data_IF_177795131184
#
_entry.id   IF_177795131184
#
_cell.length_a   1.000
_cell.length_b   1.000
_cell.length_c   1.000
_cell.angle_alpha   90.00
_cell.angle_beta   90.00
_cell.angle_gamma   90.00
#
_symmetry.space_group_name_H-M   'P 1'
#
loop_
_entity.id
_entity.type
_entity.pdbx_description
1 polymer ?
#
# COMPACT_ATOMS: atom_id res chain seq x y z
N UNK A 1 39.03 -17.73 -6.97
CA UNK A 1 38.03 -17.30 -6.38
C UNK A 1 36.28 -17.23 -7.30
N UNK A 2 37.11 -16.29 -8.08
CA UNK A 2 36.05 -15.69 -8.81
C UNK A 2 35.38 -17.28 -9.83
N UNK A 3 36.11 -17.72 -10.23
CA UNK A 3 35.63 -19.20 -11.16
C UNK A 3 35.05 -20.11 -10.25
N UNK A 4 35.24 -20.17 -8.69
CA UNK A 4 34.27 -21.35 -8.17
C UNK A 4 33.11 -20.93 -7.86
N UNK A 5 32.81 -20.19 -7.34
CA UNK A 5 31.24 -18.48 -7.44
C UNK A 5 30.37 -18.73 -8.56
N UNK A 6 30.89 -18.99 -9.90
CA UNK A 6 29.95 -19.18 -11.22
C UNK A 6 29.75 -20.22 -11.09
N UNK A 7 31.20 -21.28 -10.96
CA UNK A 7 30.46 -23.03 -10.64
C UNK A 7 29.47 -23.07 -9.85
N UNK A 8 28.83 -22.77 -8.50
CA UNK A 8 27.70 -22.82 -7.61
C UNK A 8 26.99 -22.38 -8.20
N UNK A 9 26.81 -21.18 -9.04
CA UNK A 9 25.55 -20.80 -9.68
C UNK A 9 25.49 -21.25 -10.48
N UNK A 10 26.12 -22.19 -11.36
CA UNK A 10 25.21 -22.85 -12.41
C UNK A 10 24.79 -24.48 -12.03
N UNK A 11 25.20 -24.56 -10.58
CA UNK A 11 24.85 -26.13 -10.35
C UNK A 11 23.13 -25.74 -9.56
N UNK A 12 23.25 -24.33 -8.81
CA UNK A 12 21.61 -24.30 -8.31
C UNK A 12 20.50 -23.93 -9.18
N UNK A 13 21.30 -23.86 -10.56
CA UNK A 13 19.91 -23.52 -11.83
C UNK A 13 20.11 -24.87 -12.53
N UNK A 14 20.61 -25.57 -12.00
CA UNK A 14 21.05 -26.94 -13.41
C UNK A 14 19.82 -28.02 -12.27
N UNK A 15 19.82 -27.72 -10.92
CA UNK A 15 19.11 -28.60 -10.07
C UNK A 15 17.76 -28.15 -10.14
N UNK A 16 16.86 -27.01 -10.57
CA UNK A 16 15.60 -26.37 -10.91
C UNK A 16 15.02 -27.38 -12.20
N UNK A 17 16.22 -26.98 -13.20
CA UNK A 17 15.71 -27.81 -14.13
C UNK A 17 15.44 -29.29 -14.14
N UNK A 18 16.55 -29.89 -13.46
CA UNK A 18 16.56 -31.34 -13.48
C UNK A 18 15.37 -31.83 -12.74
N UNK A 19 14.32 -31.19 -11.51
CA UNK A 19 13.08 -31.78 -11.38
C UNK A 19 12.03 -31.60 -12.33
N UNK A 20 12.46 -31.18 -13.19
CA UNK A 20 11.15 -31.03 -14.77
C UNK A 20 11.88 -32.11 -15.59
N UNK A 21 12.66 -32.63 -15.32
CA UNK A 21 12.79 -33.59 -16.45
C UNK A 21 12.71 -35.45 -16.24
N UNK A 22 12.37 -35.51 -14.83
CA UNK A 22 12.08 -36.96 -14.82
C UNK A 22 10.87 -37.28 -14.51
N UNK A 23 9.99 -37.23 -15.54
CA UNK A 23 8.54 -37.20 -16.32
C UNK A 23 8.25 -37.10 -17.75
N UNK A 24 8.86 -38.12 -18.57
CA UNK A 24 8.02 -38.72 -19.86
C UNK A 24 9.24 -38.99 -20.59
N UNK A 25 9.68 -40.43 -20.88
CA UNK A 25 9.34 -41.17 -22.10
C UNK A 25 8.58 -41.19 -23.57
N UNK A 26 8.36 -39.68 -23.97
CA UNK A 26 7.61 -39.99 -25.67
C UNK A 26 8.66 -38.59 -25.85
N UNK A 27 9.20 -38.77 -27.31
CA UNK A 27 9.31 -37.76 -28.55
C UNK A 27 7.72 -36.82 -28.66
N UNK A 28 7.98 -35.67 -28.03
CA UNK A 28 6.59 -34.65 -28.12
C UNK A 28 7.01 -33.24 -28.08
N UNK A 29 6.83 -32.94 -29.30
CA UNK A 29 7.21 -31.79 -29.80
C UNK A 29 6.47 -30.38 -29.01
N UNK A 30 5.63 -30.76 -27.55
CA UNK A 30 5.17 -29.84 -27.25
C UNK A 30 5.92 -29.14 -25.73
N UNK A 31 7.00 -29.89 -25.71
CA UNK A 31 8.05 -29.13 -24.21
C UNK A 31 8.24 -27.88 -24.48
N UNK A 32 7.69 -26.76 -23.57
CA UNK A 32 7.84 -25.00 -24.08
C UNK A 32 9.54 -24.78 -24.50
N UNK A 33 9.63 -24.09 -25.43
CA UNK A 33 11.03 -23.56 -25.26
C UNK A 33 11.19 -23.04 -24.07
N UNK A 34 12.62 -23.39 -23.79
CA UNK A 34 12.82 -22.41 -22.56
C UNK A 34 13.90 -20.97 -23.41
N UNK A 35 13.83 -19.80 -22.66
CA UNK A 35 15.14 -18.53 -23.08
C UNK A 35 15.96 -18.61 -21.72
N UNK A 36 17.15 -18.30 -21.99
CA UNK A 36 18.06 -17.27 -21.34
C UNK A 36 17.57 -15.65 -21.19
N UNK A 37 17.23 -15.49 -20.13
CA UNK A 37 16.43 -13.97 -20.15
C UNK A 37 16.97 -12.82 -19.36
N UNK A 38 17.89 -11.51 -19.53
CA UNK A 38 18.11 -10.93 -18.40
C UNK A 38 17.73 -9.68 -18.25
N UNK A 39 17.41 -9.42 -17.42
CA UNK A 39 16.58 -8.14 -16.25
C UNK A 39 17.68 -6.88 -15.91
N UNK A 40 18.06 -5.92 -16.67
CA UNK A 40 18.79 -5.39 -16.63
C UNK A 40 17.88 -3.84 -16.07
N UNK A 41 18.30 -2.96 -14.92
CA UNK A 41 17.90 -2.16 -14.12
C UNK A 41 19.27 -0.70 -14.37
N UNK A 42 18.36 -0.12 -14.65
CA UNK A 42 18.91 1.14 -14.83
C UNK A 42 18.37 2.05 -13.20
N UNK A 43 19.40 2.54 -12.62
CA UNK A 43 19.61 3.62 -11.56
C UNK A 43 19.83 4.63 -11.98
N UNK A 44 18.92 5.69 -10.91
CA UNK A 44 19.53 6.65 -11.59
C UNK A 44 21.06 7.09 -10.92
N UNK A 45 21.25 8.35 -11.82
CA UNK A 45 22.11 9.00 -11.93
C UNK A 45 22.92 9.39 -10.66
N UNK A 46 24.40 8.92 -9.93
CA UNK A 46 24.78 9.12 -8.61
C UNK A 46 24.40 7.96 -7.95
N UNK A 47 23.58 6.78 -7.79
CA UNK A 47 23.43 5.74 -7.44
C UNK A 47 24.02 4.45 -8.21
N UNK A 48 24.71 3.51 -7.58
CA UNK A 48 25.74 2.60 -8.00
C UNK A 48 24.15 1.25 -7.97
N UNK A 49 24.62 0.26 -8.89
CA UNK A 49 23.79 -0.47 -8.82
C UNK A 49 24.12 -1.37 -7.76
N UNK A 50 23.26 -1.84 -7.18
CA UNK A 50 22.15 -2.55 -6.03
C UNK A 50 22.17 -4.08 -6.37
N UNK A 51 23.37 -4.69 -5.27
CA UNK A 51 23.07 -6.06 -5.79
C UNK A 51 22.09 -7.08 -4.66
N UNK A 52 21.50 -7.94 -4.90
CA UNK A 52 20.70 -8.63 -3.82
C UNK A 52 19.07 -8.21 -4.35
N UNK A 53 18.74 -7.46 -4.67
CA UNK A 53 17.55 -6.86 -5.13
C UNK A 53 16.11 -7.93 -5.87
N UNK A 54 15.76 -8.21 -4.98
CA UNK A 54 14.30 -9.94 -5.66
C UNK A 54 13.54 -8.83 -6.78
N UNK A 55 14.05 -9.72 -7.69
CA UNK A 55 13.28 -10.06 -9.30
C UNK A 55 12.21 -10.75 -9.87
N UNK A 56 10.49 -10.76 -9.70
CA UNK A 56 9.83 -11.92 -9.75
C UNK A 56 9.67 -11.59 -11.23
N UNK A 57 9.43 -12.42 -11.59
CA UNK A 57 8.66 -12.58 -13.41
C UNK A 57 7.67 -13.47 -13.55
N UNK A 58 6.47 -13.08 -13.25
CA UNK A 58 4.80 -13.74 -13.05
C UNK A 58 4.74 -13.48 -14.61
N UNK A 59 4.03 -14.69 -15.39
CA UNK A 59 3.29 -14.95 -16.50
C UNK A 59 1.77 -14.54 -16.68
N UNK A 60 1.66 -13.31 -17.68
CA UNK A 60 0.25 -13.08 -17.75
C UNK A 60 -0.65 -13.77 -17.92
N UNK A 61 -0.78 -14.87 -18.14
CA UNK A 61 -2.01 -15.93 -18.54
C UNK A 61 -2.09 -17.05 -17.31
N UNK A 62 -1.27 -16.79 -15.84
CA UNK A 62 -2.20 -17.45 -14.86
C UNK A 62 -0.89 -18.76 -14.69
N UNK A 63 0.49 -18.57 -15.45
CA UNK A 63 1.45 -19.43 -15.67
C UNK A 63 2.01 -19.44 -14.66
N UNK A 64 3.92 -19.76 -14.43
CA UNK A 64 4.72 -19.59 -13.61
C UNK A 64 5.23 -18.51 -13.26
N UNK A 65 5.52 -18.18 -11.87
CA UNK A 65 6.28 -16.78 -11.10
C UNK A 65 7.96 -17.63 -10.95
N UNK A 66 8.54 -16.70 -11.55
CA UNK A 66 10.00 -16.94 -11.66
C UNK A 66 11.06 -15.82 -10.87
N UNK A 67 11.54 -16.62 -10.09
CA UNK A 67 12.59 -15.39 -9.30
C UNK A 67 13.70 -15.14 -9.03
N UNK A 68 14.20 -14.58 -9.37
CA UNK A 68 16.06 -14.18 -8.99
C UNK A 68 16.43 -13.08 -8.63
N UNK A 69 17.04 -12.57 -8.45
CA UNK A 69 18.29 -11.68 -7.55
C UNK A 69 19.08 -10.11 -8.65
N UNK A 70 19.38 -9.66 -8.68
CA UNK A 70 19.80 -8.56 -8.96
C UNK A 70 21.49 -9.07 -8.57
N UNK A 71 22.64 -8.86 -9.59
CA UNK A 71 23.78 -9.00 -9.16
C UNK A 71 24.58 -7.44 -8.84
N UNK A 72 25.89 -7.45 -9.04
CA UNK A 72 26.41 -6.04 -8.83
C UNK A 72 26.55 -5.37 -9.86
N UNK A 73 26.09 -5.41 -10.95
CA UNK A 73 26.09 -4.88 -12.16
C UNK A 73 24.14 -4.21 -12.73
N UNK A 74 23.45 -4.56 -11.74
CA UNK A 74 22.12 -4.85 -11.68
C UNK A 74 21.53 -5.31 -12.67
N UNK A 75 21.92 -6.42 -12.77
CA UNK A 75 21.25 -7.63 -13.87
C UNK A 75 20.46 -8.82 -12.85
N UNK A 76 19.71 -9.01 -13.65
CA UNK A 76 18.72 -10.56 -12.87
C UNK A 76 18.72 -11.41 -13.74
N UNK A 77 19.22 -12.61 -13.86
CA UNK A 77 19.35 -13.19 -14.96
C UNK A 77 18.06 -14.81 -14.65
N UNK A 78 17.55 -14.70 -15.74
CA UNK A 78 16.18 -16.06 -15.49
C UNK A 78 16.74 -16.83 -16.71
N UNK A 79 15.85 -18.16 -16.50
CA UNK A 79 15.12 -19.17 -17.10
C UNK A 79 13.79 -19.00 -17.98
N UNK A 80 12.99 -18.45 -18.69
CA UNK A 80 11.92 -18.52 -18.62
C UNK A 80 11.44 -19.39 -19.84
N UNK A 81 10.18 -20.04 -20.08
CA UNK A 81 9.22 -20.40 -20.94
C UNK A 81 8.90 -19.16 -22.36
N UNK A 82 8.85 -19.29 -23.36
CA UNK A 82 8.32 -18.71 -24.32
C UNK A 82 6.66 -18.20 -23.43
N UNK A 83 6.94 -16.93 -23.41
CA UNK A 83 5.32 -16.16 -22.91
C UNK A 83 5.41 -14.42 -22.63
N UNK A 84 4.47 -14.28 -22.34
CA UNK A 84 4.15 -12.75 -21.72
C UNK A 84 4.76 -12.43 -19.98
N UNK A 85 5.13 -11.67 -19.74
CA UNK A 85 5.42 -11.46 -17.97
C UNK A 85 5.47 -9.87 -17.84
N UNK A 86 4.97 -10.40 -16.60
CA UNK A 86 5.07 -8.95 -15.53
C UNK A 86 6.08 -9.41 -14.92
N UNK A 87 7.13 -8.17 -14.99
CA UNK A 87 8.27 -7.75 -14.10
C UNK A 87 8.09 -7.50 -13.35
N UNK A 88 8.37 -7.63 -11.92
CA UNK A 88 8.27 -6.77 -10.68
C UNK A 88 9.67 -6.53 -10.28
N UNK A 89 10.31 -5.50 -9.47
CA UNK A 89 12.03 -6.06 -8.76
C UNK A 89 11.64 -4.86 -7.74
N UNK A 90 11.78 -5.51 -6.21
CA UNK A 90 11.86 -4.64 -5.06
C UNK A 90 12.96 -5.23 -4.23
N UNK A 91 13.58 -4.68 -3.05
CA UNK A 91 14.43 -4.35 -2.19
C UNK A 91 15.28 -3.48 -1.34
N UNK A 92 15.03 -3.35 -0.19
CA UNK A 92 15.47 -2.64 1.07
C UNK A 92 17.22 -3.11 1.34
N UNK A 93 17.85 -1.80 0.48
CA UNK A 93 19.53 -2.00 1.14
C UNK A 93 19.60 -0.63 2.17
N UNK A 94 20.13 -1.28 3.59
CA UNK A 94 20.82 -0.35 4.26
C UNK A 94 22.25 -0.09 3.97
N UNK A 95 22.47 1.30 4.07
CA UNK A 95 23.87 2.21 3.42
C UNK A 95 24.03 2.40 4.96
N UNK A 96 23.80 2.55 6.00
CA UNK A 96 24.29 2.85 7.18
C UNK A 96 23.62 4.37 7.57
N UNK A 97 23.47 4.90 6.77
CA UNK A 97 22.35 6.08 7.15
C UNK A 97 21.27 6.03 6.92
N UNK A 98 20.89 5.70 5.66
CA UNK A 98 19.22 5.31 5.91
C UNK A 98 19.19 4.40 4.76
N UNK A 99 17.35 3.48 4.94
CA UNK A 99 16.98 2.68 4.14
C UNK A 99 16.93 3.05 2.62
N UNK A 100 17.56 2.40 1.49
CA UNK A 100 17.55 2.83 0.04
C UNK A 100 16.38 1.89 -0.12
N UNK A 101 15.01 2.55 -0.14
CA UNK A 101 14.04 1.08 -1.24
C UNK A 101 14.13 1.27 -2.91
N UNK A 102 14.21 0.39 -3.24
CA UNK A 102 14.55 -0.18 -4.96
C UNK A 102 13.31 -1.01 -5.26
N UNK A 103 12.72 -0.23 -6.34
CA UNK A 103 11.23 -0.66 -7.08
C UNK A 103 11.61 -0.72 -8.50
N UNK A 104 11.63 -1.41 -9.19
CA UNK A 104 10.86 -1.45 -10.68
C UNK A 104 9.86 -2.25 -11.22
N UNK A 105 8.92 -1.86 -12.21
CA UNK A 105 8.09 -2.88 -12.93
C UNK A 105 7.77 -2.74 -14.28
N UNK A 106 7.83 -3.66 -14.78
CA UNK A 106 7.34 -3.19 -16.07
C UNK A 106 6.44 -5.13 -17.03
N UNK A 107 5.19 -4.55 -17.20
CA UNK A 107 4.48 -5.29 -17.98
C UNK A 107 4.43 -5.39 -19.44
N UNK A 108 3.86 -6.84 -19.62
CA UNK A 108 4.11 -7.14 -21.02
C UNK A 108 5.17 -7.40 -22.00
N UNK A 109 6.28 -7.76 -20.61
CA UNK A 109 7.53 -8.31 -21.66
C UNK A 109 7.71 -9.62 -22.03
N UNK A 110 7.59 -9.50 -23.55
CA UNK A 110 7.98 -10.50 -24.21
C UNK A 110 9.43 -12.08 -24.33
N UNK A 111 9.22 -12.96 -23.73
CA UNK A 111 10.33 -13.67 -24.07
C UNK A 111 10.11 -14.64 -25.40
N UNK A 112 10.44 -14.76 -26.10
CA UNK A 112 10.53 -15.96 -27.64
C UNK A 112 11.14 -16.21 -28.26
N UNK A 113 11.23 -16.75 -29.34
CA UNK A 113 12.23 -16.60 -30.41
C UNK A 113 12.31 -15.60 -31.40
N UNK A 114 13.24 -14.88 -31.61
CA UNK A 114 14.01 -13.74 -32.55
C UNK A 114 13.55 -12.71 -31.60
N UNK A 115 12.99 -12.47 -30.37
CA UNK A 115 13.38 -11.71 -29.50
C UNK A 115 14.54 -11.52 -28.98
N UNK A 116 14.55 -9.82 -28.37
CA UNK A 116 16.16 -9.46 -27.58
C UNK A 116 16.17 -10.52 -26.36
N UNK A 117 17.03 -11.31 -25.65
CA UNK A 117 17.40 -11.81 -24.67
C UNK A 117 17.31 -10.85 -23.28
N UNK A 118 16.86 -9.75 -23.42
CA UNK A 118 16.74 -9.03 -22.51
C UNK A 118 15.82 -7.71 -22.58
N UNK A 119 15.33 -7.73 -20.90
CA UNK A 119 14.61 -6.00 -20.95
C UNK A 119 15.80 -4.82 -19.94
N UNK A 120 15.24 -3.91 -20.32
CA UNK A 120 15.55 -2.95 -19.69
C UNK A 120 14.84 -2.30 -18.61
N UNK A 121 14.69 -1.93 -17.67
CA UNK A 121 13.56 -1.30 -16.73
C UNK A 121 14.68 0.12 -15.98
N UNK A 122 13.95 1.06 -15.62
CA UNK A 122 14.55 2.16 -14.77
C UNK A 122 13.53 1.18 -13.23
N UNK A 123 15.25 1.69 -12.44
CA UNK A 123 15.11 1.58 -10.95
C UNK A 123 14.75 2.89 -10.28
N UNK A 124 13.39 2.37 -9.67
CA UNK A 124 12.84 3.78 -8.82
C UNK A 124 13.86 3.56 -7.51
N UNK A 125 14.55 5.16 -6.82
CA UNK A 125 14.99 4.81 -5.27
C UNK A 125 14.17 6.21 -4.84
N UNK A 126 13.84 5.46 -3.66
CA UNK A 126 13.49 6.19 -2.38
C UNK A 126 14.59 6.01 -0.82
N UNK A 127 14.43 7.06 -0.49
CA UNK A 127 15.21 6.88 0.60
C UNK A 127 14.34 7.07 1.82
N UNK A 128 14.62 6.46 2.41
CA UNK A 128 13.21 6.15 4.00
C UNK A 128 14.30 6.43 5.49
N UNK A 129 14.12 7.40 6.33
CA UNK A 129 14.24 6.98 7.64
C UNK A 129 13.04 6.45 8.19
N UNK A 130 13.32 5.14 9.14
CA UNK A 130 11.97 4.21 9.70
C UNK A 130 11.06 5.47 10.40
N UNK A 131 9.80 5.13 10.36
CA UNK A 131 8.64 5.98 10.12
C UNK A 131 7.66 5.26 10.47
N UNK A 132 6.45 5.98 10.33
CA UNK A 132 4.99 5.36 10.37
C UNK A 132 4.85 4.43 9.08
N UNK A 133 3.94 3.72 9.19
CA UNK A 133 3.31 2.79 7.65
C UNK A 133 1.78 3.01 8.23
N UNK A 134 1.23 2.50 7.48
CA UNK A 134 -0.33 2.28 6.99
C UNK A 134 -0.13 0.32 7.48
N UNK A 135 -0.53 -0.38 8.42
CA UNK A 135 -0.43 -1.45 8.89
C UNK A 135 -1.76 -1.82 8.57
N UNK A 136 -2.65 -1.48 8.28
CA UNK A 136 -3.91 -2.18 7.49
C UNK A 136 -4.93 -1.00 7.49
N UNK A 137 -5.30 -1.50 6.15
CA UNK A 137 -6.79 -0.69 5.59
C UNK A 137 -7.81 -1.51 5.42
N UNK A 138 -9.05 -1.10 6.36
CA UNK A 138 -10.32 -1.58 6.14
C UNK A 138 -11.57 -0.89 5.91
N UNK A 139 -11.82 -1.78 4.13
CA UNK A 139 -12.66 0.12 3.98
C UNK A 139 -13.63 -1.17 3.20
N UNK A 140 -13.85 -2.23 2.87
CA UNK A 140 -14.64 -2.96 2.08
C UNK A 140 -16.04 -3.28 3.23
N UNK A 141 -16.38 -3.21 4.17
CA UNK A 141 -17.09 -3.78 5.07
C UNK A 141 -17.82 -4.97 5.13
N UNK A 142 -18.89 -5.18 5.52
CA UNK A 142 -19.49 -6.54 5.72
C UNK A 142 -20.99 -6.46 4.91
N UNK A 143 -21.51 -8.06 4.79
CA UNK A 143 -23.34 -7.66 4.85
C UNK A 143 -24.03 -7.57 5.92
N UNK A 144 -25.00 -6.93 6.19
CA UNK A 144 -26.10 -7.13 7.10
C UNK A 144 -26.54 -8.01 7.53
N UNK A 145 -27.05 -8.28 8.52
CA UNK A 145 -27.20 -10.00 9.26
C UNK A 145 -28.21 -10.58 8.40
N UNK A 146 -29.19 -9.98 7.34
CA UNK A 146 -30.51 -9.96 7.03
C UNK A 146 -29.30 -10.43 5.46
N UNK A 147 -28.87 -10.04 5.16
CA UNK A 147 -27.62 -10.00 3.86
C UNK A 147 -28.58 -9.06 2.86
N UNK A 148 -29.01 -8.23 3.22
CA UNK A 148 -30.19 -7.71 1.77
C UNK A 148 -29.08 -6.13 1.13
N UNK A 149 -28.18 -6.26 2.26
CA UNK A 149 -27.28 -5.01 1.51
C UNK A 149 -25.55 -5.41 2.18
N UNK A 150 -24.73 -4.19 1.76
CA UNK A 150 -23.65 -4.04 2.10
C UNK A 150 -23.66 -3.61 3.34
N UNK A 151 -23.12 -3.41 4.35
CA UNK A 151 -23.24 -2.05 5.28
C UNK A 151 -21.85 -1.35 5.28
N UNK A 152 -21.54 -0.83 4.93
CA UNK A 152 -20.05 0.63 4.53
C UNK A 152 -19.80 1.27 5.17
N UNK A 153 -20.60 1.56 6.60
CA UNK A 153 -20.29 2.47 7.79
C UNK A 153 -19.43 2.06 9.05
N UNK A 154 -18.62 0.84 8.53
CA UNK A 154 -17.33 0.68 9.31
C UNK A 154 -16.00 0.78 9.09
N UNK A 155 -15.80 1.38 8.43
CA UNK A 155 -14.17 1.54 8.03
C UNK A 155 -13.28 2.48 9.03
N UNK A 156 -11.93 1.81 8.92
CA UNK A 156 -10.78 1.82 9.63
C UNK A 156 -9.38 2.27 8.76
N UNK A 157 -8.51 2.63 9.08
CA UNK A 157 -6.89 2.48 9.02
C UNK A 157 -6.25 2.37 10.42
N UNK A 158 -5.47 1.80 10.24
CA UNK A 158 -4.36 1.33 11.38
C UNK A 158 -2.94 1.73 10.69
N UNK A 159 -2.53 3.05 11.74
CA UNK A 159 -1.21 4.03 11.53
C UNK A 159 0.06 3.47 12.57
N UNK A 160 0.97 2.39 12.11
CA UNK A 160 1.47 1.91 13.22
C UNK A 160 3.40 2.70 13.26
N UNK A 161 3.85 2.98 14.14
CA UNK A 161 5.22 3.13 14.14
C UNK A 161 5.88 2.06 14.46
N UNK A 162 6.77 2.08 12.88
CA UNK A 162 7.56 0.85 12.92
C UNK A 162 8.95 0.91 13.09
N UNK A 163 8.97 1.42 13.82
CA UNK A 163 10.42 1.80 14.68
C UNK A 163 10.65 1.72 15.89
N UNK A 164 12.25 1.40 16.18
CA UNK A 164 12.28 1.40 18.37
C UNK A 164 12.26 2.86 18.90
N UNK A 165 12.24 3.90 17.67
CA UNK A 165 11.85 5.15 18.84
C UNK A 165 10.36 5.56 18.71
N UNK A 166 9.97 6.41 19.81
CA UNK A 166 8.53 7.21 19.81
C UNK A 166 8.65 7.90 18.58
N UNK A 167 7.70 7.85 18.04
CA UNK A 167 7.11 9.27 16.62
C UNK A 167 6.65 10.21 17.34
N UNK A 168 6.88 11.35 17.07
CA UNK A 168 5.72 12.64 17.36
C UNK A 168 5.75 13.58 16.83
N UNK A 169 4.42 13.91 15.96
CA UNK A 169 4.48 15.33 15.06
C UNK A 169 3.23 16.14 15.45
N UNK A 170 2.86 17.36 15.59
CA UNK A 170 1.99 18.26 15.17
C UNK A 170 1.23 18.25 13.74
N UNK A 171 1.88 17.50 13.10
CA UNK A 171 1.47 18.23 11.39
C UNK A 171 1.42 16.79 10.63
N UNK A 172 1.33 15.77 11.41
CA UNK A 172 0.74 14.60 10.67
C UNK A 172 -0.91 14.43 10.05
N UNK A 173 -1.42 14.07 8.58
CA UNK A 173 -2.43 13.76 8.29
C UNK A 173 -2.58 12.73 7.28
N UNK A 174 -3.70 12.71 7.17
CA UNK A 174 -4.22 11.07 6.27
C UNK A 174 -4.84 11.92 5.10
N UNK A 175 -4.93 11.48 4.26
CA UNK A 175 -5.51 11.70 2.84
C UNK A 175 -5.87 10.91 1.92
N UNK A 176 -6.36 10.62 0.60
CA UNK A 176 -6.73 9.86 -0.77
C UNK A 176 -5.83 10.57 -1.90
N UNK A 177 -5.33 9.96 -2.19
CA UNK A 177 -5.07 10.33 -3.92
C UNK A 177 -6.44 10.44 -4.95
N UNK A 178 -6.10 11.30 -5.94
CA UNK A 178 -7.18 11.63 -6.88
C UNK A 178 -7.35 10.53 -7.30
N UNK A 179 -8.77 10.53 -7.97
CA UNK A 179 -9.63 9.34 -8.34
C UNK A 179 -10.09 8.24 -7.23
N UNK A 180 -11.20 8.53 -7.38
CA UNK A 180 -12.16 8.06 -6.10
C UNK A 180 -12.07 6.20 -5.72
N UNK A 181 -12.37 5.86 -7.12
CA UNK A 181 -12.08 4.49 -7.14
C UNK A 181 -11.25 4.24 -8.30
N UNK A 182 -10.34 3.47 -7.36
CA UNK A 182 -9.15 2.68 -9.07
C UNK A 182 -9.81 2.32 -10.31
N UNK A 183 -11.20 2.27 -10.48
CA UNK A 183 -11.64 1.28 -11.37
C UNK A 183 -12.85 2.63 -12.18
N UNK A 184 -13.00 3.57 -11.84
CA UNK A 184 -13.63 5.24 -12.35
C UNK A 184 -12.54 5.26 -13.95
N UNK A 185 -13.40 5.15 -14.97
CA UNK A 185 -13.24 5.90 -16.10
C UNK A 185 -12.51 7.18 -16.42
N UNK A 186 -12.91 7.74 -15.58
CA UNK A 186 -11.78 9.60 -15.25
C UNK A 186 -10.61 9.34 -14.83
N UNK A 187 -9.90 7.95 -14.58
CA UNK A 187 -8.95 8.08 -13.75
C UNK A 187 -7.90 7.98 -15.28
N UNK A 188 -8.91 7.67 -16.76
CA UNK A 188 -7.52 7.70 -17.55
C UNK A 188 -7.09 9.14 -17.49
N UNK A 189 -7.92 9.70 -17.34
CA UNK A 189 -6.88 11.30 -17.57
C UNK A 189 -6.30 11.85 -16.83
N UNK A 190 -5.77 11.03 -15.34
CA UNK A 190 -4.57 11.42 -14.76
C UNK A 190 -3.42 10.77 -15.73
N UNK A 191 -3.31 10.18 -16.63
CA UNK A 191 -2.23 10.11 -17.35
C UNK A 191 -2.37 10.74 -18.83
N UNK A 192 -0.85 10.48 -19.38
CA UNK A 192 -0.73 10.97 -20.86
C UNK A 192 0.02 10.00 -21.25
N UNK A 193 -0.68 8.91 -22.25
CA UNK A 193 0.05 7.64 -22.60
C UNK A 193 -0.23 6.61 -21.30
N UNK A 194 1.37 6.30 -20.56
CA UNK A 194 1.34 5.36 -19.69
C UNK A 194 1.96 5.73 -18.28
N UNK A 195 2.23 7.61 -18.51
CA UNK A 195 2.91 8.07 -17.24
C UNK A 195 1.37 8.85 -16.84
N UNK A 196 1.87 9.23 -15.45
CA UNK A 196 0.51 10.09 -14.51
C UNK A 196 1.16 11.72 -15.11
N UNK A 197 0.64 12.32 -15.32
CA UNK A 197 0.52 13.66 -15.23
C UNK A 197 1.21 14.40 -14.53
N UNK A 198 1.61 14.14 -13.51
CA UNK A 198 2.02 14.40 -11.94
C UNK A 198 3.43 13.98 -11.80
N UNK A 199 3.74 12.88 -12.49
CA UNK A 199 5.30 11.96 -12.38
C UNK A 199 6.20 12.77 -12.23
N UNK A 200 6.78 14.14 -13.04
CA UNK A 200 7.49 14.53 -12.90
C UNK A 200 7.19 16.02 -12.26
N UNK A 201 6.38 15.92 -10.93
CA UNK A 201 6.16 16.94 -10.16
C UNK A 201 6.69 16.57 -8.86
N UNK A 202 6.43 17.75 -8.12
CA UNK A 202 7.24 17.49 -6.80
C UNK A 202 5.81 17.30 -5.67
N UNK A 203 4.78 17.45 -6.28
CA UNK A 203 4.02 16.51 -5.21
C UNK A 203 2.56 15.54 -5.92
N UNK A 204 1.71 15.12 -5.14
CA UNK A 204 1.24 14.27 -4.80
C UNK A 204 -0.65 14.95 -4.79
N UNK A 205 -1.61 14.56 -5.89
CA UNK A 205 -2.95 15.13 -5.49
C UNK A 205 -3.37 14.16 -4.11
N UNK A 206 -3.77 15.41 -3.37
CA UNK A 206 -4.67 14.75 -2.59
C UNK A 206 -6.40 15.43 -2.88
N UNK A 207 -7.41 14.50 -2.38
CA UNK A 207 -8.54 14.64 -3.20
C UNK A 207 -9.79 13.86 -1.80
N UNK A 208 -11.11 15.08 -2.26
CA UNK A 208 -11.66 14.52 -1.24
C UNK A 208 -11.77 15.24 0.02
N UNK A 209 -10.48 14.72 1.13
CA UNK A 209 -10.45 15.76 1.96
C UNK A 209 -9.48 15.08 3.07
N UNK A 210 -8.64 16.36 3.53
CA UNK A 210 -7.74 15.98 4.09
C UNK A 210 -7.97 16.09 5.82
N UNK A 211 -7.27 14.96 6.79
CA UNK A 211 -7.76 14.72 7.96
C UNK A 211 -6.86 14.50 8.65
N UNK A 212 -6.77 15.51 9.78
CA UNK A 212 -4.88 16.02 10.48
C UNK A 212 -5.61 15.68 11.87
N UNK A 213 -4.22 15.71 12.51
CA UNK A 213 -4.31 15.50 14.06
C UNK A 213 -4.43 16.83 14.93
N UNK A 214 -5.13 16.98 16.23
CA UNK A 214 -5.41 17.98 16.72
C UNK A 214 -3.89 17.49 17.92
N UNK A 215 -3.17 18.77 18.17
CA UNK A 215 -2.47 18.96 18.93
C UNK A 215 -0.98 18.25 18.18
N UNK A 216 -0.18 17.47 19.37
CA UNK A 216 0.89 16.81 19.26
C UNK A 216 0.28 14.92 19.53
N UNK A 217 0.67 14.68 18.34
CA UNK A 217 0.17 13.00 18.05
C UNK A 217 1.68 12.61 18.59
N UNK A 218 1.63 11.65 19.79
CA UNK A 218 2.81 10.12 19.58
C UNK A 218 2.33 8.99 19.54
N UNK A 219 2.82 8.13 18.81
CA UNK A 219 3.13 6.86 18.91
C UNK A 219 3.76 6.18 19.28
N UNK A 220 3.94 5.41 20.67
CA UNK A 220 5.21 5.28 21.32
C UNK A 220 5.61 3.78 20.13
N UNK A 221 7.46 3.51 20.25
CA UNK A 221 7.71 2.75 19.48
C UNK A 221 6.96 1.47 19.27
N UNK A 222 7.04 0.67 18.36
CA UNK A 222 6.38 -0.39 17.83
C UNK A 222 4.88 -0.72 18.06
N UNK A 223 4.07 0.96 18.39
CA UNK A 223 2.95 0.90 18.52
C UNK A 223 1.97 1.15 17.05
N UNK A 224 0.85 1.44 17.92
CA UNK A 224 -0.17 1.91 16.69
C UNK A 224 -1.27 2.41 17.12
N UNK A 225 -1.93 2.77 16.10
CA UNK A 225 -3.44 4.07 16.64
C UNK A 225 -4.60 3.90 15.47
N UNK A 226 -5.27 3.43 15.85
CA UNK A 226 -6.44 3.31 15.13
C UNK A 226 -7.28 4.54 14.06
N UNK A 227 -7.04 4.92 13.10
CA UNK A 227 -8.45 5.85 13.07
C UNK A 227 -9.27 5.49 12.25
N UNK A 228 -10.64 5.37 12.99
CA UNK A 228 -11.81 5.74 12.23
C UNK A 228 -12.39 6.73 10.79
N UNK A 229 -12.53 5.93 9.97
CA UNK A 229 -12.76 6.63 8.86
C UNK A 229 -14.41 7.18 9.30
N UNK A 230 -15.28 5.80 8.94
CA UNK A 230 -16.31 5.89 9.36
C UNK A 230 -16.80 5.38 10.39
N UNK A 231 -18.29 5.34 11.05
CA UNK A 231 -19.17 5.08 12.45
C UNK A 231 -18.08 4.33 13.62
N UNK A 232 -17.54 5.58 13.96
CA UNK A 232 -16.91 5.64 15.26
C UNK A 232 -17.59 5.19 16.22
N UNK A 233 -18.92 4.12 16.36
CA UNK A 233 -19.66 3.60 17.78
C UNK A 233 -19.44 2.12 17.39
N UNK A 234 -20.03 1.19 18.47
CA UNK A 234 -20.36 0.04 18.36
C UNK A 234 -21.19 -0.02 16.88
N UNK A 235 -20.66 -0.19 16.22
CA UNK A 235 -21.99 -1.08 14.96
C UNK A 235 -21.90 -2.51 14.99
N UNK A 236 -21.37 -3.32 16.26
CA UNK A 236 -22.09 -4.93 16.20
C UNK A 236 -23.35 -4.96 16.78
N UNK A 237 -24.18 -3.54 17.28
CA UNK A 237 -25.34 -2.99 18.10
C UNK A 237 -26.26 -3.41 16.48
N UNK A 238 -25.64 -3.23 15.35
CA UNK A 238 -26.81 -2.75 14.29
C UNK A 238 -26.27 -4.52 12.99
N UNK A 239 -25.32 -4.54 13.27
CA UNK A 239 -24.70 -5.76 12.16
C UNK A 239 -23.30 -6.80 13.31
N UNK A 240 -23.88 -7.52 13.63
CA UNK A 240 -23.18 -8.46 14.49
C UNK A 240 -22.06 -8.70 13.56
N UNK A 241 -21.53 -8.69 12.45
CA UNK A 241 -20.09 -9.43 11.77
C UNK A 241 -19.75 -7.58 11.51
N UNK A 242 -19.83 -6.08 12.45
CA UNK A 242 -19.01 -5.39 11.73
C UNK A 242 -18.00 -5.06 13.05
N UNK A 243 -17.73 -4.10 13.40
CA UNK A 243 -16.65 -3.58 14.26
C UNK A 243 -17.18 -2.64 15.30
N UNK A 244 -16.72 -2.93 16.55
CA UNK A 244 -17.14 -1.87 17.46
C UNK A 244 -15.89 -1.13 17.91
N UNK A 245 -16.37 -0.11 17.40
CA UNK A 245 -15.21 1.69 17.10
C UNK A 245 -14.99 2.38 18.75
N UNK A 246 -16.09 1.74 19.39
CA UNK A 246 -16.51 2.44 20.71
C UNK A 246 -14.96 2.16 22.00
N UNK A 247 -13.75 2.75 21.74
CA UNK A 247 -12.90 2.34 22.55
C UNK A 247 -11.98 3.76 22.35
N UNK A 248 -11.77 4.12 23.68
CA UNK A 248 -11.32 5.40 24.04
C UNK A 248 -9.97 5.88 23.26
N UNK A 249 -9.14 4.96 23.12
CA UNK A 249 -8.03 4.64 22.22
C UNK A 249 -7.74 5.09 20.68
N UNK A 250 -9.01 4.64 20.32
CA UNK A 250 -8.89 5.46 18.93
C UNK A 250 -9.06 6.95 18.96
N UNK A 251 -8.86 7.16 17.10
CA UNK A 251 -9.18 8.56 16.49
C UNK A 251 -10.39 8.17 15.82
N UNK A 252 -11.12 9.96 15.16
CA UNK A 252 -11.98 9.70 14.09
C UNK A 252 -11.75 9.99 13.42
N UNK A 253 -12.32 10.23 11.98
CA UNK A 253 -12.12 11.25 11.57
C UNK A 253 -13.66 12.09 11.17
N UNK A 254 -13.92 12.99 12.19
CA UNK A 254 -14.98 13.18 12.39
C UNK A 254 -14.63 15.46 13.16
N UNK A 255 -15.18 15.91 12.24
CA UNK A 255 -14.88 17.34 12.60
C UNK A 255 -16.35 18.04 12.60
N UNK A 256 -17.30 17.86 13.69
CA UNK A 256 -18.76 18.45 13.58
C UNK A 256 -18.20 20.11 13.83
N UNK A 257 -17.18 20.76 13.74
CA UNK A 257 -16.88 22.59 13.54
C UNK A 257 -17.01 22.66 12.70
N UNK A 258 -16.14 21.94 11.41
CA UNK A 258 -16.02 22.34 10.04
C UNK A 258 -16.87 23.42 9.65
N UNK A 259 -16.21 24.37 9.29
CA UNK A 259 -17.38 25.15 8.37
C UNK A 259 -16.64 25.92 7.02
N UNK A 260 -15.71 24.78 6.58
CA UNK A 260 -15.09 25.38 5.25
C UNK A 260 -15.99 25.41 4.37
N UNK A 261 -15.60 25.38 2.54
CA UNK A 261 -16.19 25.27 1.76
C UNK A 261 -16.95 23.99 1.51
N UNK A 262 -18.15 24.34 0.69
CA UNK A 262 -19.51 22.76 0.24
C UNK A 262 -20.16 22.84 1.35
N UNK A 263 -19.76 23.88 2.80
CA UNK A 263 -20.84 23.57 4.01
C UNK A 263 -21.95 24.69 3.43
N UNK A 264 -23.11 23.95 3.96
CA UNK A 264 -24.00 24.99 4.65
C UNK A 264 -25.04 24.66 5.29
N UNK A 265 -25.83 25.81 5.93
CA UNK A 265 -26.51 25.20 7.16
C UNK A 265 -27.57 24.40 6.63
N UNK A 266 -27.76 23.84 5.39
CA UNK A 266 -28.77 22.22 5.54
C UNK A 266 -27.81 21.63 4.95
N UNK A 267 -26.64 21.26 4.61
CA UNK A 267 -26.10 20.69 3.87
C UNK A 267 -24.30 20.61 4.57
N UNK A 268 -24.12 20.49 5.76
CA UNK A 268 -22.64 20.28 6.34
C UNK A 268 -22.42 18.90 6.39
N UNK A 269 -21.40 18.53 6.12
CA UNK A 269 -21.13 17.04 5.83
C UNK A 269 -21.30 16.16 6.77
N UNK A 270 -20.81 16.47 8.16
CA UNK A 270 -21.50 15.25 9.45
C UNK A 270 -22.90 16.01 9.41
N UNK A 271 -23.83 16.28 8.78
CA UNK A 271 -25.33 16.16 9.03
C UNK A 271 -25.49 14.97 8.53
N UNK A 272 -25.08 14.11 7.68
CA UNK A 272 -25.43 12.83 7.60
C UNK A 272 -25.31 11.83 8.37
N UNK A 273 -26.01 11.40 9.29
CA UNK A 273 -25.52 10.73 10.25
C UNK A 273 -25.89 8.98 9.95
N UNK A 274 -25.91 8.78 9.11
CA UNK A 274 -25.84 7.62 8.26
C UNK A 274 -24.47 7.35 7.66
N UNK A 275 -24.16 8.34 7.52
CA UNK A 275 -22.18 7.87 7.58
C UNK A 275 -21.44 8.52 8.45
N UNK A 276 -21.68 9.41 9.26
CA UNK A 276 -21.37 9.96 10.57
C UNK A 276 -21.87 10.50 11.84
N UNK A 277 -22.23 9.19 12.49
CA UNK A 277 -23.03 9.12 13.52
C UNK A 277 -21.91 9.90 14.41
N UNK A 278 -22.35 10.28 15.78
CA UNK A 278 -21.77 11.21 16.32
C UNK A 278 -20.53 10.03 17.11
N UNK A 279 -19.55 10.08 17.17
CA UNK A 279 -18.65 9.10 18.28
C UNK A 279 -19.17 8.62 18.88
N UNK A 280 -18.45 7.62 19.71
CA UNK A 280 -19.27 6.96 21.08
C UNK A 280 -18.71 7.97 22.24
N UNK A 281 -19.64 8.31 22.75
CA UNK A 281 -19.19 8.76 23.83
C UNK A 281 -17.16 8.97 24.73
N UNK A 282 -16.71 7.41 24.82
CA UNK A 282 -15.92 7.28 25.10
C UNK A 282 -14.89 7.87 24.22
N UNK A 283 -14.81 7.95 23.05
CA UNK A 283 -13.87 8.55 22.59
C UNK A 283 -13.89 10.02 22.71
N UNK A 284 -12.98 10.40 23.42
CA UNK A 284 -12.27 11.52 23.90
C UNK A 284 -12.05 13.09 22.51
N UNK A 285 -13.08 14.39 22.93
CA UNK A 285 -12.61 14.98 21.51
C UNK A 285 -11.47 15.69 21.27
N UNK A 286 -10.64 15.31 21.54
CA UNK A 286 -8.83 15.37 21.41
C UNK A 286 -8.65 14.36 20.37
N UNK A 287 -9.46 13.37 20.01
CA UNK A 287 -9.26 11.77 19.24
C UNK A 287 -9.87 12.50 17.83
N UNK A 288 -10.58 13.56 17.64
CA UNK A 288 -11.28 13.91 16.41
C UNK A 288 -10.20 14.45 15.75
N UNK A 289 -10.08 14.09 14.51
CA UNK A 289 -9.45 14.52 13.13
C UNK A 289 -10.49 16.08 12.73
N UNK A 290 -9.35 16.90 12.64
CA UNK A 290 -9.71 18.21 11.93
C UNK A 290 -9.58 18.04 10.36
N UNK A 291 -10.39 18.66 9.89
CA UNK A 291 -10.90 18.66 8.45
C UNK A 291 -10.77 19.79 7.17
N UNK A 292 -10.02 19.70 6.43
CA UNK A 292 -9.80 19.89 4.92
C UNK A 292 -10.46 19.26 4.04
N UNK A 293 -12.01 20.16 3.70
CA UNK A 293 -12.86 19.43 2.40
C UNK A 293 -11.94 19.76 1.11
N UNK A 294 -12.07 19.31 0.37
CA UNK A 294 -11.61 18.99 -1.24
C UNK A 294 -12.52 18.23 -2.06
N UNK A 295 -12.76 19.47 -3.38
CA UNK A 295 -13.77 18.83 -3.91
C UNK A 295 -15.60 19.03 -3.86
N UNK A 296 -16.08 18.41 -3.88
CA UNK A 296 -17.41 17.50 -4.07
C UNK A 296 -18.15 16.33 -3.88
N UNK A 297 -18.45 16.35 -2.67
CA UNK A 297 -18.83 15.12 -1.94
C UNK A 297 -19.53 15.29 -0.66
N UNK A 298 -20.40 14.39 0.07
CA UNK A 298 -21.19 14.47 0.71
C UNK A 298 -21.08 13.19 2.16
N UNK A 299 -20.33 12.09 1.13
CA UNK A 299 -19.72 11.02 1.90
C UNK A 299 -18.48 11.03 1.60
N UNK A 300 -17.50 11.59 2.40
CA UNK A 300 -15.89 12.15 2.55
C UNK A 300 -15.22 10.87 2.36
N UNK A 301 -15.16 9.89 2.99
CA UNK A 301 -14.76 8.77 3.61
C UNK A 301 -14.06 8.34 2.35
N UNK A 302 -13.26 7.40 2.57
CA UNK A 302 -12.46 6.27 1.40
C UNK A 302 -13.56 5.57 0.97
N UNK A 303 -13.02 5.33 -0.64
CA UNK A 303 -13.50 4.28 -1.35
C UNK A 303 -14.17 3.03 -0.56
N UNK A 304 -15.37 2.54 -0.70
CA UNK A 304 -15.72 0.63 -0.18
C UNK A 304 -14.83 0.11 -0.59
N UNK A 305 -13.95 -0.16 -2.27
CA UNK A 305 -13.84 -0.93 -3.06
C UNK A 305 -12.61 -0.51 -3.14
N UNK A 306 -12.25 0.53 -3.33
CA UNK A 306 -10.85 0.47 -4.04
C UNK A 306 -10.40 2.14 -3.83
N UNK A 307 -10.04 2.13 -2.30
CA UNK A 307 -8.94 3.62 -2.05
C UNK A 307 -7.54 3.54 -2.24
N UNK A 308 -7.17 4.71 -2.65
CA UNK A 308 -5.51 5.09 -2.76
C UNK A 308 -5.28 5.78 -1.71
N UNK A 309 -4.90 5.19 -0.29
CA UNK A 309 -4.41 6.27 1.11
C UNK A 309 -3.12 6.30 1.34
N UNK A 310 -2.93 7.48 1.68
CA UNK A 310 -1.74 7.83 2.32
C UNK A 310 -1.78 9.10 3.39
N UNK A 311 -0.58 8.51 3.75
CA UNK A 311 -0.34 9.64 5.19
C UNK A 311 0.94 10.21 4.63
N UNK A 312 1.08 12.07 5.22
CA UNK A 312 2.33 12.63 4.97
C UNK A 312 2.00 13.60 6.56
N UNK A 313 3.28 13.97 6.53
CA UNK A 313 3.60 15.19 7.54
C UNK A 313 4.45 16.68 6.95
N UNK A 314 3.36 17.82 7.34
CA UNK A 314 3.71 18.86 6.86
C UNK A 314 4.61 19.59 6.90
N UNK A 315 6.37 20.18 6.52
CA UNK A 315 7.06 20.59 7.04
C UNK A 315 7.37 22.47 6.72
N UNK A 316 7.50 23.02 7.63
CA UNK A 316 6.99 24.63 7.89
C UNK A 316 6.01 24.95 7.61
N UNK A 317 4.57 24.56 7.95
CA UNK A 317 3.62 24.68 8.01
C UNK A 317 2.82 23.82 8.72
N UNK A 318 1.29 23.85 8.92
CA UNK A 318 0.20 23.25 8.92
C UNK A 318 -0.38 22.51 8.00
N UNK A 319 -1.15 20.96 8.08
CA UNK A 319 -1.94 21.06 7.04
C UNK A 319 -3.11 21.24 6.95
N UNK A 320 -3.47 22.34 7.80
CA UNK A 320 -4.61 23.31 7.07
C UNK A 320 -4.22 23.86 6.51
N UNK A 321 -3.17 24.87 6.38
CA UNK A 321 -2.72 25.94 6.17
C UNK A 321 -2.11 25.81 4.84
N UNK A 322 -1.64 24.64 4.81
CA UNK A 322 -0.98 23.97 3.12
C UNK A 322 -2.38 23.58 2.07
N UNK A 323 -3.19 23.29 2.94
CA UNK A 323 -4.39 22.71 2.06
C UNK A 323 -4.97 23.69 1.97
N UNK A 324 -5.28 24.92 2.47
CA UNK A 324 -5.95 26.11 2.34
C UNK A 324 -5.57 27.14 1.37
N UNK A 325 -4.05 26.84 1.08
CA UNK A 325 -3.15 27.76 0.13
C UNK A 325 -3.64 27.84 -1.17
N UNK A 326 -4.30 29.09 -2.11
CA UNK A 326 -3.97 28.66 -2.90
C UNK A 326 -3.48 28.34 -4.27
N UNK A 327 -1.94 28.50 -3.71
CA UNK A 327 -1.25 27.70 -4.59
C UNK A 327 -0.96 26.56 -4.92
N UNK A 328 -1.20 25.76 -3.55
CA UNK A 328 -2.22 24.72 -3.43
C UNK A 328 -2.73 23.81 -4.37
N UNK A 329 -4.38 24.40 -4.52
CA UNK A 329 -5.14 24.43 -5.54
C UNK A 329 -4.71 22.96 -6.56
N UNK A 330 -5.60 22.16 -6.33
CA UNK A 330 -5.40 21.43 -7.65
C UNK A 330 -6.80 20.99 -8.45
N UNK A 331 -6.54 20.34 -9.74
CA UNK A 331 -7.71 20.00 -10.31
C UNK A 331 -7.68 18.73 -11.18
N UNK A 332 -8.46 17.93 -11.30
CA UNK A 332 -8.20 16.56 -11.94
C UNK A 332 -8.29 17.29 -13.30
N UNK A 333 -7.55 16.77 -14.17
CA UNK A 333 -7.20 17.22 -15.80
C UNK A 333 -8.74 16.68 -16.47
N UNK A 334 -8.54 17.39 -17.50
CA UNK A 334 -10.29 17.56 -18.54
C UNK A 334 -11.52 17.72 -17.44
N UNK A 335 -11.52 18.31 -16.33
CA UNK A 335 -12.62 18.51 -15.05
C UNK A 335 -12.12 20.60 -15.12
N UNK A 336 -13.30 20.96 -14.58
CA UNK A 336 -13.45 22.39 -14.53
C UNK A 336 -14.61 22.77 -13.51
N UNK A 337 -14.46 22.19 -12.33
CA UNK A 337 -15.72 21.87 -11.73
C UNK A 337 -15.13 21.83 -10.19
N UNK A 338 -15.16 22.34 -9.43
CA UNK A 338 -14.86 22.13 -7.91
C UNK A 338 -15.33 20.79 -7.31
N UNK A 339 -16.23 19.90 -8.01
CA UNK A 339 -16.13 18.64 -7.94
C UNK A 339 -15.17 17.47 -8.04
N UNK A 340 -14.06 18.31 -8.68
CA UNK A 340 -12.85 17.50 -8.94
C UNK A 340 -11.34 18.08 -8.83
N UNK A 341 -11.83 19.20 -7.24
CA UNK A 341 -10.93 20.00 -7.13
C UNK A 341 -10.03 18.84 -6.01
N UNK A 342 -8.94 19.21 -5.90
CA UNK A 342 -7.93 19.23 -4.88
C UNK A 342 -7.08 19.86 -4.60
N UNK A 343 -6.56 19.44 -3.78
CA UNK A 343 -4.61 20.02 -3.32
C UNK A 343 -3.17 19.50 -3.57
N UNK A 344 -2.55 20.12 -3.96
CA UNK A 344 -1.01 19.57 -4.18
C UNK A 344 -0.44 19.15 -2.72
N UNK A 345 -0.24 17.63 -2.35
CA UNK A 345 0.84 17.40 -1.27
C UNK A 345 2.10 17.32 -1.91
N UNK A 346 3.12 18.37 -0.82
CA UNK A 346 4.53 18.06 -1.51
C UNK A 346 4.71 16.60 -1.27
N UNK A 347 5.64 16.03 -2.39
CA UNK A 347 6.27 14.48 -2.34
C UNK A 347 6.91 14.29 -1.21
N UNK A 348 7.92 14.77 -0.70
CA UNK A 348 8.91 14.74 0.41
C UNK A 348 8.07 14.66 1.63
N UNK A 349 6.84 15.22 1.93
CA UNK A 349 6.06 15.37 2.88
C UNK A 349 5.42 13.76 3.23
N UNK A 350 5.24 12.82 2.06
CA UNK A 350 4.42 11.57 2.29
C UNK A 350 5.22 10.35 3.02
N UNK A 351 4.70 10.23 4.15
CA UNK A 351 5.27 8.90 4.87
C UNK A 351 5.33 7.85 3.95
N UNK A 352 3.76 7.50 4.20
CA UNK A 352 3.59 6.24 3.45
C UNK A 352 2.20 5.89 2.62
N UNK A 353 2.17 5.26 1.66
CA UNK A 353 0.89 4.99 0.60
C UNK A 353 0.36 3.95 0.75
N UNK A 354 -0.90 3.94 -0.08
CA UNK A 354 -1.17 2.29 -0.17
C UNK A 354 -2.40 2.23 -0.70
N UNK A 355 -2.06 1.56 -2.31
CA UNK A 355 -3.06 1.16 -3.54
C UNK A 355 -3.77 0.10 -3.45
N UNK A 356 -4.81 0.33 -3.08
CA UNK A 356 -6.05 -0.61 -2.86
C UNK A 356 -6.76 -1.11 -4.02
N UNK A 357 -7.27 -1.82 -4.76
CA UNK A 357 -7.99 -2.64 -5.50
C UNK A 357 -9.21 -3.61 -5.76
N UNK A 358 -10.23 -3.51 -6.12
CA UNK A 358 -10.97 -4.25 -5.79
C UNK A 358 -11.04 -5.73 -6.84
N UNK A 359 -10.82 -6.84 -6.20
CA UNK A 359 -10.39 -8.05 -7.16
C UNK A 359 -11.19 -8.59 -8.21
N UNK A 360 -12.12 -7.84 -8.18
CA UNK A 360 -13.07 -7.97 -9.34
C UNK A 360 -12.86 -6.73 -10.67
N UNK A 361 -12.41 -6.02 -10.19
CA UNK A 361 -12.31 -5.11 -11.14
C UNK A 361 -10.49 -4.62 -11.31
N UNK A 362 -9.90 -5.60 -11.52
CA UNK A 362 -8.23 -5.43 -11.54
C UNK A 362 -7.71 -4.57 -13.35
N UNK A 363 -8.58 -5.44 -13.66
CA UNK A 363 -8.43 -5.22 -15.69
C UNK A 363 -8.90 -3.66 -16.17
N UNK A 364 -9.92 -3.35 -15.10
CA UNK A 364 -10.12 -2.18 -15.29
C UNK A 364 -9.86 -0.76 -14.57
N UNK A 365 -9.10 -1.24 -13.62
CA UNK A 365 -8.77 -0.07 -12.42
C UNK A 365 -7.22 0.67 -12.44
N UNK A 366 -6.89 1.60 -12.54
CA UNK A 366 -5.80 2.68 -12.55
C UNK A 366 -4.85 2.99 -11.56
N UNK A 367 -3.77 2.37 -11.82
CA UNK A 367 -2.96 3.42 -10.65
C UNK A 367 -3.01 4.96 -10.44
N UNK A 368 -2.55 5.25 -8.70
CA UNK A 368 -3.24 6.48 -8.66
C UNK A 368 -1.78 7.17 -7.71
N UNK A 369 -1.35 6.15 -6.70
CA UNK A 369 0.19 6.60 -6.44
C UNK A 369 1.25 6.40 -6.98
N UNK A 370 1.92 7.09 -6.92
CA UNK A 370 3.25 7.19 -8.36
C UNK A 370 4.14 5.72 -7.73
N UNK A 371 5.18 5.06 -8.22
CA UNK A 371 6.06 4.48 -7.82
C UNK A 371 6.89 4.60 -6.85
N UNK A 372 7.28 5.87 -6.62
CA UNK A 372 7.93 6.24 -5.68
C UNK A 372 7.42 5.81 -4.36
N UNK A 373 6.25 5.84 -4.08
CA UNK A 373 5.16 5.94 -2.97
C UNK A 373 4.60 4.54 -2.70
N UNK A 374 4.35 4.32 -3.99
CA UNK A 374 4.08 2.07 -3.82
C UNK A 374 3.85 2.14 -5.30
N UNK A 375 4.45 1.73 -5.85
CA UNK A 375 5.12 0.85 -6.78
C UNK A 375 4.18 -0.57 -7.35
N UNK A 376 3.24 -0.71 -6.32
CA UNK A 376 2.02 -1.66 -6.71
C UNK A 376 0.80 -1.60 -6.29
N UNK A 377 0.62 -1.99 -6.07
CA UNK A 377 -0.97 -2.64 -5.76
C UNK A 377 -1.71 -3.72 -5.22
N UNK A 378 -2.55 -3.82 -3.85
CA UNK A 378 -3.06 -4.97 -3.46
C UNK A 378 -4.30 -4.66 -3.76
N UNK A 379 -5.23 -6.56 -4.15
CA UNK A 379 -6.09 -6.90 -4.34
C UNK A 379 -7.45 -7.31 -2.86
N UNK A 380 -8.11 -6.84 -2.99
CA UNK A 380 -9.16 -7.59 -2.26
C UNK A 380 -10.75 -7.65 -2.50
N UNK A 381 -11.39 -8.09 -1.40
CA UNK A 381 -12.18 -8.76 -1.78
C UNK A 381 -13.60 -7.98 -0.88
N UNK A 382 -14.27 -6.77 -1.45
CA UNK A 382 -15.69 -6.12 -0.96
C UNK A 382 -16.72 -7.16 -0.31
N UNK A 383 -16.94 -6.36 1.03
CA UNK A 383 -17.78 -6.99 1.54
C UNK A 383 -18.27 -8.16 2.25
N UNK A 384 -16.88 -8.04 2.13
CA UNK A 384 -16.71 -9.62 3.19
C UNK A 384 -15.91 -9.38 4.47
N UNK A 385 -16.20 -8.28 4.96
CA UNK A 385 -15.30 -8.13 6.12
C UNK A 385 -13.95 -7.95 6.09
N UNK A 386 -13.09 -8.84 5.10
CA UNK A 386 -11.90 -8.49 4.61
C UNK A 386 -11.23 -7.31 4.25
N UNK A 387 -9.86 -7.28 5.01
CA UNK A 387 -8.52 -6.00 4.95
C UNK A 387 -7.52 -6.62 4.27
N UNK A 388 -7.12 -5.44 4.10
CA UNK A 388 -5.46 -6.01 3.84
C UNK A 388 -4.37 -5.11 4.98
N UNK A 389 -3.57 -6.08 4.78
CA UNK A 389 -2.84 -6.00 5.95
C UNK A 389 -1.49 -6.11 5.52
N UNK A 390 -0.40 -5.47 6.35
CA UNK A 390 0.81 -5.81 6.00
C UNK A 390 1.45 -7.05 6.47
N UNK A 391 2.21 -7.34 5.14
CA UNK A 391 3.37 -8.53 5.93
C UNK A 391 4.51 -8.27 6.89
N UNK A 392 4.59 -8.68 7.43
CA UNK A 392 5.87 -8.88 8.94
C UNK A 392 6.96 -9.34 7.90
N UNK A 393 7.75 -8.26 8.07
CA UNK A 393 9.22 -8.67 8.27
C UNK A 393 10.11 -9.58 8.67
N UNK A 394 10.16 -10.93 8.40
CA UNK A 394 10.24 -12.22 8.90
C UNK A 394 12.00 -11.59 9.59
N UNK A 395 12.98 -11.58 8.83
CA UNK A 395 14.69 -11.14 8.88
C UNK A 395 14.83 -10.25 9.98
N UNK A 396 13.72 -8.95 10.13
CA UNK A 396 14.06 -7.67 10.77
C UNK A 396 13.08 -8.41 12.46
N UNK A 397 12.39 -8.87 12.32
CA UNK A 397 11.51 -9.05 13.24
C UNK A 397 12.12 -10.32 14.31
N UNK A 398 12.48 -11.38 13.73
CA UNK A 398 13.22 -12.50 14.42
C UNK A 398 14.85 -11.83 15.12
N UNK A 399 15.23 -11.18 14.23
CA UNK A 399 16.57 -10.47 14.69
C UNK A 399 16.77 -9.43 16.09
N UNK A 400 15.39 -9.18 16.65
CA UNK A 400 15.00 -8.60 17.85
C UNK A 400 15.44 -9.53 18.96
N UNK A 401 16.38 -8.87 19.72
CA UNK A 401 16.62 -10.21 21.55
C UNK A 401 15.52 -10.44 22.04
N UNK A 402 14.50 -9.30 22.01
CA UNK A 402 13.25 -9.04 23.16
C UNK A 402 12.38 -9.79 22.32
N UNK A 403 12.36 -10.25 21.59
CA UNK A 403 11.22 -11.49 20.68
C UNK A 403 11.51 -12.83 21.16
N UNK A 404 12.52 -12.81 21.66
CA UNK A 404 13.05 -14.65 22.11
C UNK A 404 11.46 -15.19 22.38
N UNK A 405 10.96 -16.31 22.52
CA UNK A 405 9.76 -16.96 22.85
C UNK A 405 8.26 -15.97 22.93
N UNK A 406 8.10 -14.76 21.82
CA UNK A 406 7.27 -14.00 21.89
C UNK A 406 6.35 -14.56 20.67
N UNK A 407 7.13 -14.51 19.50
CA UNK A 407 6.41 -15.12 17.99
C UNK A 407 5.81 -16.13 18.32
N UNK A 408 4.46 -15.88 17.37
CA UNK A 408 3.61 -16.41 17.28
C UNK A 408 3.86 -17.40 15.76
N UNK A 409 3.82 -18.68 15.66
CA UNK A 409 3.87 -19.05 14.01
C UNK A 409 2.69 -19.51 13.45
N UNK A 410 2.71 -20.03 11.93
CA UNK A 410 1.85 -21.23 11.95
C UNK A 410 0.59 -20.24 11.10
N UNK A 411 0.31 -18.79 10.89
CA UNK A 411 -0.34 -18.06 10.20
C UNK A 411 0.07 -17.51 8.85
N UNK A 412 -1.25 -18.69 8.04
CA UNK A 412 -0.64 -18.89 6.69
C UNK A 412 -1.15 -17.73 5.71
N UNK A 413 -2.02 -16.66 5.96
CA UNK A 413 -2.44 -15.21 5.05
C UNK A 413 -0.81 -14.48 5.20
N UNK A 414 -0.37 -14.50 5.79
CA UNK A 414 1.08 -13.54 5.86
C UNK A 414 2.53 -14.45 5.51
N UNK A 415 3.13 -14.22 4.07
CA UNK A 415 3.75 -15.35 4.00
C UNK A 415 5.21 -14.89 5.10
N UNK A 416 5.41 -14.43 6.25
CA UNK A 416 6.23 -14.58 7.14
C UNK A 416 6.20 -16.31 7.81
N UNK A 417 4.86 -16.31 7.61
CA UNK A 417 4.01 -17.80 8.24
C UNK A 417 4.08 -16.68 10.25
N UNK A 418 4.26 -15.55 10.31
CA UNK A 418 4.06 -14.94 12.00
C UNK A 418 2.43 -14.32 12.12
N UNK A 419 1.96 -14.83 13.10
CA UNK A 419 0.80 -14.25 13.27
C UNK A 419 1.17 -13.02 14.23
N UNK A 420 1.01 -11.51 13.72
CA UNK A 420 1.71 -10.47 14.01
C UNK A 420 1.03 -10.11 15.18
N UNK A 421 -0.70 -10.32 15.03
CA UNK A 421 -1.24 -9.58 16.07
C UNK A 421 -1.27 -10.59 17.86
N UNK A 422 -1.47 -12.15 17.45
CA UNK A 422 -1.25 -12.55 18.47
C UNK A 422 0.42 -12.86 19.13
N UNK A 423 1.59 -12.16 18.35
CA UNK A 423 2.78 -11.88 18.19
C UNK A 423 2.74 -10.65 19.55
N UNK A 424 2.18 -9.58 19.09
CA UNK A 424 2.15 -8.19 19.71
C UNK A 424 1.73 -8.61 20.97
N UNK A 425 0.42 -9.26 21.29
CA UNK A 425 -0.68 -9.46 22.32
C UNK A 425 0.39 -10.26 23.13
N UNK A 426 1.31 -10.97 22.65
CA UNK A 426 2.51 -11.67 23.47
C UNK A 426 3.60 -10.70 24.00
N UNK A 427 3.58 -9.47 23.36
CA UNK A 427 4.29 -8.45 23.91
C UNK A 427 5.97 -8.50 23.13
N UNK A 428 5.34 -8.90 21.88
CA UNK A 428 6.65 -9.30 20.74
C UNK A 428 6.98 -7.83 19.72
N UNK A 429 7.73 -7.30 19.55
CA UNK A 429 7.61 -6.01 18.74
C UNK A 429 7.69 -6.48 17.04
N UNK A 430 7.33 -5.85 16.39
CA UNK A 430 6.78 -6.60 15.18
C UNK A 430 7.34 -5.33 14.06
N UNK A 431 8.71 -5.95 13.36
CA UNK A 431 8.99 -4.98 11.95
C UNK A 431 7.63 -5.50 10.81
N UNK A 432 7.18 -4.90 10.35
CA UNK A 432 6.20 -4.75 8.77
C UNK A 432 7.19 -4.69 7.62
N UNK A 433 7.04 -5.56 6.59
CA UNK A 433 7.48 -5.13 5.41
C UNK A 433 7.13 -3.68 4.78
N UNK A 434 7.85 -3.24 4.45
CA UNK A 434 7.52 -1.81 4.08
C UNK A 434 8.56 -1.31 2.69
N UNK A 435 8.65 -1.88 1.63
CA UNK A 435 9.46 -1.96 0.21
C UNK A 435 9.04 -1.04 -0.85
N UNK A 436 7.73 0.14 -0.17
CA UNK A 436 6.84 1.18 -1.18
C UNK A 436 6.35 0.20 -2.33
N UNK A 437 5.56 -0.88 -2.38
CA UNK A 437 5.40 -1.75 -3.02
C UNK A 437 4.16 -2.90 -2.27
N UNK A 438 2.75 -2.45 -2.42
CA UNK A 438 1.85 -2.66 -1.84
C UNK A 438 1.63 -4.21 -2.53
N UNK A 439 1.70 -4.76 -4.08
CA UNK A 439 1.95 -6.29 -4.18
C UNK A 439 2.91 -6.91 -3.66
N UNK A 440 4.12 -6.66 -2.75
CA UNK A 440 4.55 -7.20 -1.72
C UNK A 440 4.67 -6.92 -0.51
N UNK A 441 4.15 -5.76 -0.17
CA UNK A 441 4.24 -5.42 1.49
C UNK A 441 2.96 -5.98 2.09
N UNK A 442 2.03 -6.43 1.37
CA UNK A 442 0.60 -6.87 1.94
C UNK A 442 -0.17 -8.18 1.49
N UNK A 443 -0.93 -8.76 2.66
CA UNK A 443 -1.60 -9.70 1.94
C UNK A 443 -3.35 -9.37 2.26
N UNK A 444 -4.38 -10.12 1.56
CA UNK A 444 -5.78 -9.68 2.10
C UNK A 444 -5.85 -10.86 3.50
N UNK A 445 -6.55 -10.08 4.37
CA UNK A 445 -6.81 -11.03 5.93
C UNK A 445 -8.80 -11.45 5.50
N UNK A 446 -9.26 -12.25 5.80
CA UNK A 446 -10.05 -13.07 5.85
C UNK A 446 -11.30 -12.59 6.58
N UNK A 447 -10.85 -11.69 7.46
CA UNK A 447 -10.93 -11.02 8.71
C UNK A 447 -10.10 -9.38 8.99
N UNK A 448 -10.81 -8.75 9.51
CA UNK A 448 -9.66 -7.27 9.76
C UNK A 448 -9.35 -7.91 11.17
N UNK A 449 -8.09 -6.90 11.94
CA UNK A 449 -7.66 -7.68 12.72
C UNK A 449 -8.30 -6.74 13.91
N UNK A 450 -9.27 -5.90 14.06
CA UNK A 450 -10.18 -5.48 15.15
C UNK A 450 -11.43 -6.51 15.10
N UNK A 451 -12.09 -7.45 14.11
CA UNK A 451 -12.84 -8.41 14.65
C UNK A 451 -12.07 -9.59 14.83
N UNK A 452 -10.65 -9.71 14.72
CA UNK A 452 -10.19 -10.73 15.20
C UNK A 452 -9.79 -10.95 16.47
N UNK A 453 -10.44 -9.89 17.44
CA UNK A 453 -10.00 -9.69 18.77
C UNK A 453 -11.22 -10.76 19.78
#
# INVERSE_FOLDING_TARGET
MKAFVTFLKIAAVAMAAAAIMSSCNKEDDSAPKIFEFDVVFNFPLGVDPIAGIEVKASQSNGGGVYESTTDSEGVASFVLPAGIYNIVASGIHNDGESLIICNASKSGVIVGDKMLPQATLPMVISRKVYSLIIKEVYCGGVMKDDQSAAFNYDKYITIYNNSPEDYSSENLAVTMAAGYNAEANTNSKLYTGDVYNYAATDFMPAFNGIWYFQGTLTIPAFSEIVVNIHGAIDNTQTVSNSVNFANADYYCMYDPEYEGPGTNANNKYYNNTSYYPAPADVIPTSHYLKTVKLGQGNAWGFSNVSPAVYIYETQGTSPKASAEDAANAWMHDGYNTAAFGGCKVNRNWIVDGVEVWNSEKISSSWKRLTDDIDAGHISFTSKQGHSVYRNVDKEATEALPENAGKLVYGYGEDPSGIDAEASIKNGAHIFFADTNNSSNDFHEREKCALRAQ
#
